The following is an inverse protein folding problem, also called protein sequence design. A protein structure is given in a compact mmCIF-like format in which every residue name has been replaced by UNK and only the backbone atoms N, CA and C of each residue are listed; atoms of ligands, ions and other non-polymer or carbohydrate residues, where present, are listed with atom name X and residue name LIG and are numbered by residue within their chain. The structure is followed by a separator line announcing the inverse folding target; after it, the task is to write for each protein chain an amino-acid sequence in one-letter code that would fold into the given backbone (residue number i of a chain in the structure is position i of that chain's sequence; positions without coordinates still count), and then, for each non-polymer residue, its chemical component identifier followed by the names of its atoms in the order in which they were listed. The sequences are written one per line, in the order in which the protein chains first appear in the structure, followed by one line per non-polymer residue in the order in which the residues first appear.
data_IF_973033169400
#
_entry.id   IF_973033169400
#
_cell.length_a   1.000
_cell.length_b   1.000
_cell.length_c   1.000
_cell.angle_alpha   90.00
_cell.angle_beta   90.00
_cell.angle_gamma   90.00
#
_symmetry.space_group_name_H-M   'P 1'
#
loop_
_entity.id
_entity.type
_entity.pdbx_description
1 polymer ?
#
# COMPACT_ATOMS: atom_id res chain seq x y z
N UNK A 1 -0.23 28.01 22.97
CA UNK A 1 -1.03 26.74 23.60
C UNK A 1 -1.51 26.41 21.66
N UNK A 2 -1.09 24.93 21.24
CA UNK A 2 -1.42 24.37 19.78
C UNK A 2 -2.24 24.67 19.94
N UNK A 3 -3.35 24.99 19.01
CA UNK A 3 -4.86 24.79 18.60
C UNK A 3 -4.97 23.57 18.29
N UNK A 4 -5.29 22.72 18.33
CA UNK A 4 -6.07 21.30 18.18
C UNK A 4 -7.30 21.06 17.55
N UNK A 5 -6.87 20.89 16.22
CA UNK A 5 -8.50 20.66 15.50
C UNK A 5 -8.92 19.09 15.92
N UNK A 6 -9.90 18.96 16.26
CA UNK A 6 -10.89 17.13 16.18
C UNK A 6 -11.57 17.34 15.03
N UNK A 7 -11.04 16.34 14.50
CA UNK A 7 -12.45 15.92 13.77
C UNK A 7 -13.15 14.05 14.56
N UNK A 8 -14.30 14.38 15.02
CA UNK A 8 -14.70 13.36 15.56
C UNK A 8 -15.69 12.56 14.99
N UNK A 9 -15.44 10.99 14.55
CA UNK A 9 -16.18 10.30 13.69
C UNK A 9 -17.25 9.28 14.43
N UNK A 10 -17.27 9.09 15.06
CA UNK A 10 -18.47 8.30 16.05
C UNK A 10 -20.07 8.84 15.93
N UNK A 11 -21.07 8.65 16.20
CA UNK A 11 -20.98 7.19 15.45
C UNK A 11 -20.99 6.82 13.95
N UNK A 12 -20.31 5.47 13.75
CA UNK A 12 -20.26 5.42 12.13
C UNK A 12 -21.14 4.92 11.18
N UNK A 13 -22.58 4.68 12.23
CA UNK A 13 -23.58 4.55 11.28
C UNK A 13 -24.10 6.05 10.57
N UNK A 14 -23.56 7.32 10.83
CA UNK A 14 -23.75 8.48 9.97
C UNK A 14 -22.88 8.23 8.64
N UNK A 15 -22.28 6.84 8.71
CA UNK A 15 -21.79 7.15 6.72
C UNK A 15 -22.20 6.08 6.05
N UNK A 16 -23.02 5.16 6.70
CA UNK A 16 -23.97 4.24 6.03
C UNK A 16 -24.68 4.24 5.04
N UNK A 17 -25.55 6.07 4.93
CA UNK A 17 -25.81 6.28 4.05
C UNK A 17 -25.51 6.93 3.10
N UNK A 18 -24.55 7.11 3.21
CA UNK A 18 -23.41 8.38 2.22
C UNK A 18 -23.40 7.56 0.80
N UNK A 19 -23.41 8.70 0.21
CA UNK A 19 -23.75 8.79 -1.85
C UNK A 19 -22.04 9.17 -2.18
N UNK A 20 -20.93 9.04 -1.52
CA UNK A 20 -19.47 9.12 -1.96
C UNK A 20 -19.48 8.50 -3.17
N UNK A 21 -19.04 9.10 -4.01
CA UNK A 21 -18.34 8.36 -5.42
C UNK A 21 -17.16 8.52 -5.30
N UNK A 22 -16.23 7.58 -6.08
CA UNK A 22 -14.77 7.17 -6.29
C UNK A 22 -14.66 6.73 -7.39
N UNK A 23 -13.62 8.08 -8.34
CA UNK A 23 -13.08 7.92 -9.34
C UNK A 23 -12.23 6.39 -10.20
N UNK A 24 -12.49 5.65 -10.66
CA UNK A 24 -11.46 5.06 -10.94
C UNK A 24 -10.45 5.78 -11.12
N UNK A 25 -9.20 4.70 -10.45
CA UNK A 25 -8.05 5.07 -10.11
C UNK A 25 -7.59 4.71 -11.59
N UNK A 26 -6.68 5.47 -12.32
CA UNK A 26 -5.70 5.92 -13.88
C UNK A 26 -4.94 5.39 -13.50
N UNK A 27 -3.62 5.01 -14.08
CA UNK A 27 -2.07 5.18 -14.29
C UNK A 27 -1.76 5.84 -14.94
N UNK A 28 -1.21 6.92 -14.51
CA UNK A 28 -0.45 8.36 -15.13
C UNK A 28 0.89 8.64 -15.69
N UNK A 29 1.82 7.52 -14.84
CA UNK A 29 2.79 7.67 -14.96
C UNK A 29 3.69 6.50 -13.59
N UNK A 30 4.26 6.39 -14.23
CA UNK A 30 5.22 5.38 -13.02
C UNK A 30 6.58 5.29 -12.59
N UNK A 31 7.42 4.38 -11.67
CA UNK A 31 8.90 4.78 -11.74
C UNK A 31 9.29 3.14 -11.02
N UNK A 32 10.65 3.52 -11.11
CA UNK A 32 11.17 1.52 -10.71
C UNK A 32 12.74 1.96 -9.43
N UNK A 33 12.58 1.43 -8.36
CA UNK A 33 13.74 1.09 -7.80
C UNK A 33 14.37 -0.06 -8.39
N UNK A 34 15.68 -0.04 -8.83
CA UNK A 34 16.81 -1.04 -8.84
C UNK A 34 16.85 -1.52 -7.74
N UNK A 35 18.10 -3.09 -7.87
CA UNK A 35 18.53 -3.65 -6.91
C UNK A 35 19.44 -2.76 -5.73
N UNK A 36 19.49 -1.98 -5.95
CA UNK A 36 20.48 -1.16 -5.04
C UNK A 36 19.59 0.49 -4.57
N UNK A 37 17.94 0.22 -4.50
CA UNK A 37 17.13 1.01 -4.09
C UNK A 37 17.66 2.46 -4.87
N UNK A 38 18.21 2.57 -6.20
CA UNK A 38 18.56 4.09 -6.82
C UNK A 38 16.94 3.70 -7.77
N UNK A 39 16.99 4.99 -7.63
CA UNK A 39 15.28 5.97 -8.25
C UNK A 39 16.10 5.68 -9.75
N UNK A 40 14.28 5.48 -10.94
CA UNK A 40 14.52 5.53 -12.12
C UNK A 40 12.89 5.94 -12.38
N UNK A 41 13.12 7.16 -12.54
CA UNK A 41 11.54 7.79 -13.20
C UNK A 41 11.21 7.17 -14.17
N UNK A 42 10.07 7.22 -14.69
CA UNK A 42 9.69 6.66 -15.93
C UNK A 42 9.90 5.48 -16.01
N UNK A 43 10.24 4.64 -16.07
CA UNK A 43 10.82 3.32 -15.99
C UNK A 43 10.11 1.97 -15.04
N UNK A 44 9.74 1.20 -16.08
CA UNK A 44 9.16 -0.46 -16.16
C UNK A 44 10.76 -1.46 -15.54
N UNK A 45 11.83 -1.01 -15.29
CA UNK A 45 12.87 -1.60 -15.21
C UNK A 45 12.55 -2.67 -14.12
N UNK A 46 11.96 -2.35 -13.23
CA UNK A 46 11.48 -3.33 -11.77
C UNK A 46 10.17 -3.90 -12.27
N UNK A 47 9.43 -3.94 -13.19
CA UNK A 47 8.21 -4.39 -13.50
C UNK A 47 8.19 -6.14 -13.15
N UNK A 48 7.67 -6.41 -12.48
CA UNK A 48 7.62 -7.86 -12.53
C UNK A 48 6.35 -8.72 -13.16
N UNK A 49 6.51 -9.99 -13.69
CA UNK A 49 5.43 -10.57 -14.31
C UNK A 49 4.84 -12.03 -13.37
N UNK A 50 3.53 -12.20 -13.46
CA UNK A 50 3.00 -12.98 -12.01
C UNK A 50 3.12 -14.22 -12.80
N UNK A 51 3.67 -15.11 -11.80
CA UNK A 51 3.92 -16.72 -12.04
C UNK A 51 3.60 -17.53 -11.44
N UNK A 52 2.21 -18.24 -11.12
CA UNK A 52 2.22 -18.82 -9.51
C UNK A 52 3.27 -20.37 -9.25
N UNK A 53 3.67 -20.10 -8.05
CA UNK A 53 4.49 -21.08 -7.54
C UNK A 53 3.62 -22.13 -8.05
N UNK A 54 4.73 -23.58 -8.62
CA UNK A 54 4.38 -24.90 -9.14
C UNK A 54 4.13 -25.46 -7.36
N UNK A 55 3.19 -26.80 -7.53
CA UNK A 55 3.04 -27.38 -6.64
C UNK A 55 3.01 -28.98 -7.47
N UNK A 56 3.71 -29.99 -6.86
CA UNK A 56 3.70 -31.38 -7.60
C UNK A 56 4.57 -31.40 -8.75
N UNK A 57 5.36 -30.98 -9.05
CA UNK A 57 6.55 -31.04 -9.69
C UNK A 57 7.10 -32.51 -9.70
N UNK A 58 7.96 -32.61 -10.85
CA UNK A 58 7.88 -33.93 -11.24
C UNK A 58 9.45 -34.07 -10.69
N UNK A 59 9.81 -34.53 -8.65
CA UNK A 59 11.42 -34.78 -8.92
C UNK A 59 11.28 -33.61 -7.66
N UNK A 60 10.25 -33.10 -7.39
CA UNK A 60 10.89 -32.72 -6.15
C UNK A 60 10.18 -33.96 -4.82
N UNK A 61 10.76 -33.42 -3.60
CA UNK A 61 10.92 -34.90 -2.18
C UNK A 61 9.36 -34.44 -1.87
N UNK A 62 9.15 -33.31 -1.39
CA UNK A 62 7.55 -33.19 -1.39
C UNK A 62 6.95 -32.14 -2.34
N UNK A 63 6.27 -33.84 -2.91
CA UNK A 63 5.17 -33.22 -4.17
C UNK A 63 4.11 -32.34 -3.67
N UNK A 64 3.47 -32.45 -2.35
CA UNK A 64 2.60 -32.06 -2.23
C UNK A 64 2.81 -30.39 -1.89
N UNK A 65 3.58 -29.85 -0.77
CA UNK A 65 3.99 -28.48 -0.47
C UNK A 65 5.88 -28.21 -0.55
N UNK A 66 6.11 -28.63 -1.52
CA UNK A 66 7.70 -28.45 -1.93
C UNK A 66 7.99 -26.44 -1.45
N UNK A 67 7.31 -25.74 -1.06
CA UNK A 67 7.82 -24.19 -0.42
C UNK A 67 7.94 -24.20 0.69
N UNK A 68 8.74 -23.70 1.41
CA UNK A 68 9.09 -23.30 2.75
C UNK A 68 9.30 -21.79 2.74
N UNK A 69 8.33 -20.94 3.54
CA UNK A 69 8.86 -19.29 3.03
C UNK A 69 10.01 -18.78 3.83
N UNK A 70 10.18 -19.79 4.85
CA UNK A 70 11.48 -19.46 5.46
C UNK A 70 13.22 -19.63 4.59
N UNK A 71 12.83 -20.13 3.68
CA UNK A 71 14.00 -20.97 2.79
C UNK A 71 14.94 -19.45 2.16
N UNK A 72 15.73 -18.71 2.71
CA UNK A 72 16.97 -18.15 2.17
C UNK A 72 16.88 -16.79 3.36
N UNK A 73 15.73 -17.06 4.40
CA UNK A 73 15.88 -15.84 5.46
C UNK A 73 17.51 -15.34 5.55
N UNK A 74 18.36 -16.39 5.77
CA UNK A 74 19.32 -15.97 6.37
C UNK A 74 20.25 -15.30 5.25
N UNK A 75 20.15 -15.51 3.94
CA UNK A 75 20.64 -14.60 3.01
C UNK A 75 20.22 -13.43 2.68
N UNK A 76 18.52 -12.94 3.50
CA UNK A 76 17.82 -11.90 3.12
C UNK A 76 18.43 -10.48 2.91
N UNK A 77 18.57 -10.23 1.26
CA UNK A 77 19.11 -8.44 1.39
C UNK A 77 18.15 -7.43 1.93
N UNK A 78 17.93 -7.13 2.83
CA UNK A 78 17.01 -6.20 3.63
C UNK A 78 17.41 -4.76 2.96
N UNK A 79 16.61 -4.21 2.23
CA UNK A 79 16.57 -2.80 2.38
C UNK A 79 16.46 -1.96 3.77
N UNK A 80 17.07 -0.76 3.84
CA UNK A 80 17.18 -0.22 5.07
C UNK A 80 16.01 0.85 5.24
N UNK A 81 14.81 0.48 5.86
CA UNK A 81 13.70 1.03 6.29
C UNK A 81 14.19 1.94 7.43
N UNK A 82 15.18 2.81 7.91
CA UNK A 82 15.66 3.80 8.62
C UNK A 82 15.74 4.62 7.43
N UNK A 83 16.24 4.88 6.83
CA UNK A 83 15.98 5.99 5.78
C UNK A 83 14.75 6.55 5.60
N UNK A 84 14.33 7.93 5.96
CA UNK A 84 13.32 8.71 5.45
C UNK A 84 13.30 9.00 4.04
N UNK A 85 12.64 8.13 3.23
CA UNK A 85 12.37 8.20 1.63
C UNK A 85 11.46 9.81 1.67
N UNK A 86 10.52 10.51 2.24
CA UNK A 86 10.06 11.35 2.30
C UNK A 86 8.64 11.04 0.76
N UNK A 87 8.20 12.38 0.26
CA UNK A 87 7.68 11.95 -1.39
C UNK A 87 8.46 12.06 -2.44
N UNK A 88 9.99 11.85 -1.70
CA UNK A 88 11.13 12.35 -3.22
C UNK A 88 10.47 11.44 -4.52
N UNK A 89 10.34 10.43 -4.43
CA UNK A 89 10.62 9.52 -5.78
C UNK A 89 8.89 9.60 -6.05
N UNK A 90 7.88 9.79 -5.53
CA UNK A 90 6.83 10.55 -6.42
C UNK A 90 7.00 11.86 -7.04
N UNK A 91 7.43 12.75 -6.55
CA UNK A 91 7.70 13.83 -6.69
C UNK A 91 8.61 14.22 -7.97
N UNK A 92 9.77 13.63 -8.12
CA UNK A 92 10.61 13.68 -8.68
C UNK A 92 9.98 13.04 -10.03
N UNK A 93 9.18 11.74 -9.80
CA UNK A 93 8.75 11.46 -11.38
C UNK A 93 7.62 12.20 -11.86
N UNK A 94 6.74 12.97 -11.20
CA UNK A 94 5.71 13.41 -11.23
C UNK A 94 6.29 14.66 -12.00
N UNK A 95 7.44 15.47 -11.66
CA UNK A 95 8.17 16.35 -12.47
C UNK A 95 8.26 15.62 -13.29
N UNK A 96 9.41 15.00 -13.57
CA UNK A 96 9.88 14.27 -14.80
C UNK A 96 8.73 14.19 -16.33
N UNK A 97 7.07 13.61 -15.79
CA UNK A 97 6.27 13.54 -16.28
C UNK A 97 6.01 14.81 -16.73
N UNK A 98 5.45 15.45 -16.05
CA UNK A 98 5.03 16.91 -16.48
C UNK A 98 5.49 17.23 -17.20
N UNK A 99 7.36 17.97 -16.92
CA UNK A 99 8.67 17.90 -18.11
C UNK A 99 8.14 17.66 -19.49
N UNK A 100 8.33 16.15 -19.47
CA UNK A 100 8.13 15.59 -20.59
C UNK A 100 6.72 15.64 -21.13
N UNK A 101 5.54 15.99 -20.92
CA UNK A 101 4.23 16.24 -21.06
C UNK A 101 3.74 17.72 -21.78
N UNK A 102 4.66 18.36 -20.97
CA UNK A 102 4.56 19.69 -20.58
C UNK A 102 3.11 20.73 -20.40
N UNK A 103 2.55 19.10 -19.16
CA UNK A 103 1.18 19.61 -18.64
C UNK A 103 1.51 19.33 -17.41
N UNK A 104 0.59 20.04 -16.33
CA UNK A 104 0.71 19.89 -14.98
C UNK A 104 -0.46 19.22 -14.47
N UNK A 105 -0.46 18.11 -13.88
CA UNK A 105 -0.80 17.03 -13.42
C UNK A 105 -1.65 17.66 -12.11
N UNK A 106 -3.46 18.13 -12.21
CA UNK A 106 -4.13 18.66 -11.13
C UNK A 106 -4.37 17.85 -10.35
N UNK A 107 -4.11 18.11 -8.93
CA UNK A 107 -4.72 17.30 -7.93
C UNK A 107 -4.59 17.84 -6.55
N UNK A 108 -6.01 17.51 -5.48
CA UNK A 108 -5.76 18.20 -4.35
C UNK A 108 -4.78 17.65 -3.32
N UNK A 109 -4.53 16.59 -3.86
CA UNK A 109 -3.92 15.35 -2.53
C UNK A 109 -2.90 15.15 -2.85
N UNK A 110 -1.55 15.13 -2.72
CA UNK A 110 -0.34 13.92 -3.31
C UNK A 110 0.43 13.36 -2.35
N UNK A 111 0.07 11.65 -2.18
CA UNK A 111 0.55 10.87 -1.38
C UNK A 111 1.02 9.59 -1.41
N UNK A 112 1.32 9.16 -0.63
CA UNK A 112 1.68 7.39 -0.43
C UNK A 112 0.47 6.68 -0.55
N UNK A 113 -0.20 5.65 -1.80
CA UNK A 113 -0.80 4.43 -1.16
C UNK A 113 -1.52 4.09 0.60
N UNK A 114 0.36 3.64 1.21
CA UNK A 114 0.07 3.59 2.41
C UNK A 114 -0.25 4.53 3.05
N UNK A 115 -0.45 5.89 2.65
CA UNK A 115 -1.07 6.93 3.77
C UNK A 115 -2.76 6.61 3.88
N UNK A 116 -3.29 7.13 2.54
CA UNK A 116 -4.45 6.45 1.40
C UNK A 116 -5.18 5.31 2.53
N UNK A 117 -4.39 4.11 2.38
CA UNK A 117 -4.80 2.69 2.91
C UNK A 117 -5.70 3.35 4.77
N UNK A 118 -4.54 4.10 5.62
CA UNK A 118 -4.86 4.10 6.36
C UNK A 118 -6.23 5.03 7.18
N UNK A 119 -5.92 5.82 6.33
CA UNK A 119 -6.91 7.33 6.81
C UNK A 119 -8.16 6.11 5.94
N UNK A 120 -8.20 5.24 4.79
CA UNK A 120 -9.35 4.68 4.36
C UNK A 120 -10.31 3.41 5.22
N UNK A 121 -9.11 3.13 6.02
CA UNK A 121 -10.05 1.51 6.93
C UNK A 121 -9.83 2.42 8.38
N UNK A 122 -9.43 3.87 8.74
CA UNK A 122 -9.31 4.00 10.00
C UNK A 122 -10.64 4.03 10.79
N UNK A 123 -11.98 4.06 10.32
CA UNK A 123 -13.09 3.31 11.06
C UNK A 123 -13.04 1.93 11.58
N UNK A 124 -12.43 1.22 11.18
CA UNK A 124 -12.15 -0.36 11.60
C UNK A 124 -10.50 -1.21 11.54
N UNK A 125 -10.05 -0.18 11.77
CA UNK A 125 -8.48 -0.48 12.44
C UNK A 125 -8.50 -0.13 13.51
N UNK A 126 -8.65 -1.14 14.65
CA UNK A 126 -9.01 -1.24 15.61
C UNK A 126 -7.48 -1.38 16.58
N UNK A 127 -6.98 -1.22 15.90
CA UNK A 127 -5.20 -2.00 16.42
C UNK A 127 -4.03 -0.86 15.90
N UNK A 128 -4.04 -0.25 15.05
CA UNK A 128 -2.97 0.45 14.65
C UNK A 128 -3.37 1.89 14.59
N UNK A 129 -2.68 3.15 14.92
CA UNK A 129 -2.60 4.22 15.26
C UNK A 129 -1.86 4.75 14.10
N UNK A 130 -2.10 6.25 13.21
CA UNK A 130 -1.28 6.83 12.63
C UNK A 130 -1.18 8.13 13.01
N UNK A 131 0.11 8.56 12.61
CA UNK A 131 0.44 10.07 12.75
C UNK A 131 1.31 10.51 11.34
N UNK A 132 0.55 11.55 10.68
CA UNK A 132 0.74 11.87 9.35
C UNK A 132 1.22 13.29 9.17
N UNK A 133 1.99 13.56 8.30
CA UNK A 133 2.32 15.03 8.43
C UNK A 133 1.47 15.70 6.88
N UNK A 134 0.96 16.99 7.21
CA UNK A 134 -0.18 17.62 6.13
C UNK A 134 0.66 19.00 5.77
N UNK A 135 1.07 19.55 4.46
CA UNK A 135 1.26 20.37 4.40
C UNK A 135 0.96 21.31 2.85
N UNK A 136 0.47 22.35 2.68
CA UNK A 136 0.23 23.57 1.59
C UNK A 136 0.73 24.16 0.97
N UNK A 137 1.08 24.05 -0.52
CA UNK A 137 1.72 24.92 -1.17
C UNK A 137 1.00 25.57 -2.42
N UNK A 138 0.62 26.85 -2.21
CA UNK A 138 0.20 27.25 -3.28
C UNK A 138 1.01 27.81 -4.85
N UNK A 139 1.64 27.19 -4.96
CA UNK A 139 2.73 27.52 -6.09
C UNK A 139 1.81 26.04 -7.36
N UNK A 140 1.58 24.82 -5.95
CA UNK A 140 0.96 23.98 -6.77
C UNK A 140 -0.75 23.20 -7.09
N UNK A 141 -0.88 24.33 -6.22
CA UNK A 141 -2.64 24.02 -6.17
C UNK A 141 -3.36 23.21 -5.30
N UNK A 142 -2.01 22.46 -4.84
CA UNK A 142 -2.15 21.39 -3.92
C UNK A 142 -2.38 21.29 -2.72
N UNK A 143 -3.97 21.05 -2.13
CA UNK A 143 -4.18 21.29 -0.79
C UNK A 143 -3.23 20.26 0.08
N UNK A 144 -2.38 19.09 -0.38
CA UNK A 144 -1.35 18.81 1.07
C UNK A 144 -1.06 16.96 0.38
N UNK A 145 0.66 18.06 0.61
CA UNK A 145 1.60 16.43 0.90
C UNK A 145 0.92 15.86 2.16
N UNK A 146 0.89 14.16 1.93
CA UNK A 146 0.54 13.57 3.11
C UNK A 146 1.87 12.43 3.53
N UNK A 147 2.35 12.69 4.66
CA UNK A 147 3.44 11.45 4.67
C UNK A 147 3.37 11.16 6.08
N UNK A 148 3.93 9.68 5.86
CA UNK A 148 4.49 8.89 7.29
C UNK A 148 5.60 10.17 8.33
N UNK A 149 4.39 9.83 9.55
CA UNK A 149 5.70 10.55 10.70
C UNK A 149 6.68 9.36 11.23
N UNK A 150 7.57 9.46 10.15
CA UNK A 150 8.83 8.30 10.43
C UNK A 150 9.23 8.02 11.79
N UNK A 151 9.24 9.24 12.68
CA UNK A 151 9.84 9.15 14.09
C UNK A 151 8.83 8.09 14.81
N UNK A 152 7.62 8.68 14.76
CA UNK A 152 6.54 8.24 15.32
C UNK A 152 6.39 6.36 14.92
N UNK A 153 6.62 6.04 13.70
CA UNK A 153 6.60 4.55 13.35
C UNK A 153 7.53 3.97 13.79
N UNK A 154 8.56 4.26 13.81
CA UNK A 154 10.04 3.78 14.18
C UNK A 154 9.85 3.70 16.13
N UNK A 155 9.51 4.79 16.81
CA UNK A 155 9.13 4.39 18.32
C UNK A 155 7.96 2.95 18.08
N UNK A 156 7.06 3.32 17.33
CA UNK A 156 5.91 1.54 17.37
C UNK A 156 6.84 0.50 17.06
N UNK A 157 7.60 0.61 16.27
CA UNK A 157 8.28 -0.18 15.57
C UNK A 157 9.22 -0.90 16.68
N UNK A 158 10.05 -0.23 17.56
CA UNK A 158 10.71 -0.46 18.63
C UNK A 158 10.01 -1.41 19.88
N UNK A 159 9.25 -0.36 20.37
CA UNK A 159 7.98 -0.77 21.14
C UNK A 159 7.82 -2.39 20.81
N UNK A 160 7.25 -2.94 20.37
CA UNK A 160 6.64 -3.84 19.63
C UNK A 160 7.54 -5.23 20.38
N UNK A 161 7.18 -6.25 20.88
CA UNK A 161 8.31 -7.28 21.52
C UNK A 161 8.51 -8.07 20.63
N UNK A 162 9.82 -8.06 20.51
CA UNK A 162 10.75 -8.14 19.14
C UNK A 162 10.84 -10.48 19.29
N UNK A 163 10.62 -10.53 20.80
CA UNK A 163 11.06 -11.80 21.05
C UNK A 163 10.32 -12.72 20.55
N UNK A 164 10.63 -13.76 19.48
CA UNK A 164 9.22 -14.90 19.67
C UNK A 164 9.00 -15.68 20.88
N UNK A 165 7.53 -16.27 20.54
CA UNK A 165 7.31 -17.04 21.79
C UNK A 165 8.44 -18.44 21.04
N UNK A 166 8.75 -19.24 22.58
CA UNK A 166 9.30 -20.25 22.28
C UNK A 166 8.73 -21.34 20.94
N UNK A 167 8.89 -21.97 19.71
CA UNK A 167 8.39 -22.33 18.89
C UNK A 167 7.56 -21.60 17.82
N UNK A 168 7.51 -20.11 18.20
CA UNK A 168 6.77 -19.40 16.83
C UNK A 168 8.22 -18.66 16.16
N UNK A 169 8.13 -18.20 14.83
CA UNK A 169 8.61 -17.65 14.16
C UNK A 169 9.03 -16.48 13.94
N UNK A 170 10.08 -15.70 14.30
CA UNK A 170 10.38 -13.90 14.71
C UNK A 170 9.71 -13.34 13.83
N UNK A 171 9.31 -11.71 13.89
CA UNK A 171 8.27 -11.20 13.30
C UNK A 171 9.07 -10.73 11.91
N UNK A 172 10.34 -10.96 11.79
CA UNK A 172 11.42 -10.28 10.93
C UNK A 172 11.02 -11.64 10.09
N UNK A 173 11.07 -12.88 10.09
CA UNK A 173 10.91 -14.17 9.51
C UNK A 173 9.47 -14.12 8.67
N UNK A 174 8.65 -13.84 9.55
CA UNK A 174 7.12 -13.73 9.09
C UNK A 174 6.63 -12.59 8.08
N UNK A 175 7.82 -11.47 8.49
CA UNK A 175 7.23 -9.88 7.44
C UNK A 175 8.24 -10.77 5.90
N UNK A 176 9.29 -11.74 6.02
CA UNK A 176 10.37 -12.64 4.57
C UNK A 176 8.88 -13.01 4.41
N UNK A 177 8.51 -13.96 4.97
CA UNK A 177 7.55 -14.53 4.23
C UNK A 177 6.57 -14.32 2.83
N UNK A 178 6.73 -12.70 3.35
CA UNK A 178 5.42 -12.06 2.00
C UNK A 178 7.09 -11.50 0.98
N UNK A 179 7.81 -11.09 0.82
CA UNK A 179 9.32 -10.97 0.17
C UNK A 179 9.32 -12.44 -0.71
N UNK A 180 9.33 -13.21 -0.19
CA UNK A 180 9.80 -14.61 -0.42
C UNK A 180 8.55 -15.42 -1.12
N UNK A 181 6.90 -14.81 -0.74
CA UNK A 181 5.88 -15.55 -1.63
C UNK A 181 6.32 -14.49 -3.32
N UNK A 182 6.42 -13.39 -3.05
CA UNK A 182 6.97 -12.44 -4.38
C UNK A 182 8.19 -12.82 -5.42
N UNK A 183 8.97 -13.70 -4.50
CA UNK A 183 10.43 -14.08 -5.24
C UNK A 183 9.52 -15.57 -5.98
N UNK A 184 8.59 -16.05 -5.44
CA UNK A 184 8.31 -17.41 -5.71
C UNK A 184 7.16 -17.01 -6.75
N UNK A 185 6.36 -16.23 -7.12
CA UNK A 185 5.14 -16.48 -7.80
C UNK A 185 5.97 -15.20 -8.71
N UNK A 186 6.74 -14.58 -8.84
CA UNK A 186 7.29 -13.54 -10.30
C UNK A 186 7.87 -13.71 -10.94
N UNK A 187 8.34 -13.51 -12.18
CA UNK A 187 9.19 -13.39 -13.18
C UNK A 187 10.18 -11.75 -13.79
N UNK A 188 11.10 -11.51 -14.13
CA UNK A 188 11.80 -10.37 -14.28
C UNK A 188 10.83 -9.88 -15.66
N UNK A 189 10.88 -11.55 -16.19
CA UNK A 189 10.14 -10.65 -17.78
C UNK A 189 9.17 -11.45 -17.89
N UNK A 190 8.50 -11.27 -19.36
CA UNK A 190 7.28 -12.16 -19.33
C UNK A 190 7.94 -13.92 -19.33
N UNK A 191 6.42 -14.64 -18.68
CA UNK A 191 6.40 -16.40 -18.52
C UNK A 191 6.96 -16.85 -20.01
N UNK A 192 6.26 -16.38 -21.02
CA UNK A 192 6.75 -16.96 -22.42
C UNK A 192 8.30 -16.96 -22.26
N UNK A 193 8.82 -15.49 -22.56
CA UNK A 193 10.31 -15.77 -23.07
C UNK A 193 11.20 -15.73 -21.66
N UNK A 194 10.89 -16.44 -20.68
CA UNK A 194 11.64 -16.56 -19.34
C UNK A 194 12.33 -18.14 -19.53
N UNK A 195 13.44 -18.42 -19.76
CA UNK A 195 14.04 -19.70 -19.59
C UNK A 195 14.27 -20.46 -18.86
N UNK A 196 13.71 -21.71 -18.92
CA UNK A 196 12.90 -22.76 -18.16
C UNK A 196 14.09 -22.95 -16.43
N UNK A 197 15.42 -22.92 -17.11
CA UNK A 197 15.88 -22.45 -15.18
C UNK A 197 15.58 -21.47 -14.50
N UNK A 198 15.26 -20.39 -15.26
CA UNK A 198 15.14 -19.36 -14.32
C UNK A 198 13.31 -19.57 -13.81
N UNK A 199 12.32 -20.27 -14.70
CA UNK A 199 11.06 -20.55 -13.21
C UNK A 199 11.21 -21.23 -12.90
N UNK A 200 12.39 -22.64 -12.93
CA UNK A 200 12.60 -23.44 -12.27
C UNK A 200 13.07 -23.57 -11.00
N UNK A 201 14.39 -22.09 -10.58
CA UNK A 201 15.11 -22.09 -9.93
C UNK A 201 15.04 -20.92 -9.05
N UNK A 202 13.34 -20.08 -9.02
CA UNK A 202 12.85 -19.16 -8.56
C UNK A 202 13.08 -19.82 -6.65
N UNK A 203 12.69 -20.41 -6.62
CA UNK A 203 12.93 -21.22 -4.76
C UNK A 203 14.64 -20.90 -4.32
N UNK A 204 15.46 -21.01 -5.26
CA UNK A 204 16.44 -20.71 -4.97
C UNK A 204 17.50 -19.19 -4.96
N UNK A 205 16.63 -18.02 -5.71
CA UNK A 205 16.99 -16.99 -5.98
C UNK A 205 16.84 -16.24 -4.58
N UNK A 206 18.53 -15.38 -4.23
CA UNK A 206 18.30 -14.37 -3.27
C UNK A 206 17.34 -13.36 -3.24
N UNK A 207 16.85 -13.50 -2.10
CA UNK A 207 15.14 -12.29 -2.10
C UNK A 207 16.22 -10.86 -1.43
N UNK A 208 15.18 -10.14 -2.47
CA UNK A 208 16.04 -8.89 -2.32
C UNK A 208 14.75 -7.64 -2.51
N UNK A 209 14.34 -6.91 -1.21
CA UNK A 209 13.06 -5.92 -1.45
C UNK A 209 13.83 -4.42 -1.38
N UNK A 210 14.69 -4.78 -2.14
CA UNK A 210 15.09 -3.21 -2.46
C UNK A 210 14.38 -2.64 -4.14
N UNK A 211 14.47 -3.69 -4.71
CA UNK A 211 13.75 -3.67 -6.34
C UNK A 211 12.30 -3.50 -6.17
N UNK A 212 11.56 -2.44 -6.70
CA UNK A 212 10.28 -2.34 -6.58
C UNK A 212 9.83 -1.12 -7.74
N UNK A 213 8.78 -1.54 -8.48
CA UNK A 213 7.64 -1.13 -9.61
C UNK A 213 6.47 -0.55 -8.70
N UNK A 214 6.36 0.86 -9.18
CA UNK A 214 5.71 1.98 -7.94
C UNK A 214 4.59 2.78 -9.40
N UNK A 215 3.47 2.16 -9.46
CA UNK A 215 3.11 3.01 -10.04
C UNK A 215 2.21 4.12 -9.74
N UNK A 216 1.63 5.32 -10.65
CA UNK A 216 1.32 6.72 -9.78
C UNK A 216 -0.22 6.32 -10.77
N UNK A 217 -1.43 6.81 -9.85
CA UNK A 217 -2.04 7.17 -10.40
C UNK A 217 -3.06 8.21 -9.74
N UNK A 218 -3.97 8.42 -11.33
CA UNK A 218 -4.83 10.03 -10.26
C UNK A 218 -6.15 9.17 -9.98
N UNK A 219 -7.12 9.19 -9.08
CA UNK A 219 -8.27 9.42 -8.53
C UNK A 219 -9.19 10.11 -8.21
N UNK A 220 -10.02 10.08 -7.12
CA UNK A 220 -10.91 11.26 -6.54
C UNK A 220 -11.75 10.09 -5.61
N UNK A 221 -12.07 10.69 -4.37
CA UNK A 221 -13.04 10.53 -3.18
C UNK A 221 -13.48 11.32 -2.86
N UNK A 222 -15.17 11.64 -3.44
CA UNK A 222 -15.86 12.60 -3.26
C UNK A 222 -15.47 13.93 -3.98
N UNK A 223 -15.64 15.31 -3.45
CA UNK A 223 -15.16 16.00 -4.15
C UNK A 223 -13.33 16.35 -4.37
N UNK A 224 -12.54 15.49 -3.38
CA UNK A 224 -11.33 15.52 -3.55
C UNK A 224 -10.77 14.98 -4.92
N UNK A 225 -9.50 15.06 -5.54
CA UNK A 225 -8.58 14.81 -6.50
C UNK A 225 -7.64 13.89 -6.25
N UNK A 226 -7.15 13.28 -6.34
CA UNK A 226 -5.86 12.64 -5.48
C UNK A 226 -5.02 12.07 -6.19
N UNK A 227 -3.44 11.93 -6.66
CA UNK A 227 -2.49 11.34 -6.78
C UNK A 227 -1.61 10.51 -5.67
N UNK A 228 -1.66 9.41 -5.89
CA UNK A 228 -1.39 8.53 -5.25
C UNK A 228 -0.39 6.98 -6.10
N UNK A 229 0.77 7.44 -4.89
CA UNK A 229 1.88 6.35 -5.89
C UNK A 229 2.00 5.14 -4.50
N UNK A 230 2.06 4.03 -5.28
CA UNK A 230 1.94 2.79 -4.72
C UNK A 230 3.03 1.67 -5.24
N UNK A 231 3.64 0.71 -4.84
CA UNK A 231 4.12 0.05 -5.29
C UNK A 231 2.94 -1.48 -5.45
N UNK A 232 2.95 -2.03 -6.94
CA UNK A 232 2.33 -3.03 -6.97
C UNK A 232 3.38 -4.42 -7.49
N UNK A 233 2.67 -5.56 -6.87
CA UNK A 233 3.50 -6.76 -7.24
C UNK A 233 3.80 -7.18 -8.46
N UNK A 234 3.20 -7.28 -9.30
CA UNK A 234 3.21 -7.67 -11.00
C UNK A 234 1.87 -7.36 -11.42
N UNK A 235 2.10 -7.90 -12.89
CA UNK A 235 1.13 -7.71 -13.97
C UNK A 235 0.96 -9.34 -14.20
N UNK A 236 -0.31 -9.40 -14.20
CA UNK A 236 -0.95 -11.10 -15.24
C UNK A 236 -1.05 -10.95 -16.63
N UNK A 237 -0.04 -11.70 -17.16
CA UNK A 237 0.24 -11.79 -18.94
C UNK A 237 0.99 -10.60 -18.87
N UNK A 238 0.60 -9.37 -19.33
CA UNK A 238 1.73 -8.40 -19.80
C UNK A 238 0.55 -6.95 -19.50
N UNK A 239 1.38 -5.84 -19.54
CA UNK A 239 1.08 -5.02 -18.95
C UNK A 239 0.42 -3.86 -20.91
N UNK A 240 -0.75 -3.20 -20.99
CA UNK A 240 -1.00 -2.95 -21.84
C UNK A 240 -0.79 -1.72 -22.68
N UNK A 241 0.08 -1.21 -23.82
CA UNK A 241 0.22 -0.35 -24.38
C UNK A 241 -0.47 0.88 -24.45
N UNK A 242 -1.73 0.41 -24.33
CA UNK A 242 -2.91 1.61 -24.59
C UNK A 242 -3.35 2.05 -22.77
N UNK A 243 -2.77 3.42 -22.39
CA UNK A 243 -2.95 3.91 -21.19
C UNK A 243 -4.64 3.93 -20.67
N UNK A 244 -5.73 3.67 -21.76
CA UNK A 244 -7.30 3.53 -21.73
C UNK A 244 -8.01 2.33 -21.30
N UNK A 245 -7.13 1.10 -21.03
CA UNK A 245 -7.15 -0.18 -21.08
C UNK A 245 -6.87 -0.76 -19.47
N UNK A 246 -7.45 -1.54 -18.68
CA UNK A 246 -7.21 -1.70 -17.44
C UNK A 246 -5.45 -2.68 -17.79
N UNK A 247 -4.75 -2.03 -16.58
CA UNK A 247 -3.46 -2.73 -16.41
C UNK A 247 -3.80 -4.27 -15.27
N UNK A 248 -3.70 -5.74 -15.57
CA UNK A 248 -4.33 -6.74 -14.90
C UNK A 248 -3.29 -6.68 -13.70
N UNK A 249 -3.06 -5.96 -13.13
CA UNK A 249 -2.56 -5.74 -11.35
C UNK A 249 -2.78 -6.98 -10.99
N UNK A 250 -1.60 -7.46 -10.03
CA UNK A 250 -1.29 -8.43 -9.00
C UNK A 250 -0.95 -8.27 -7.57
N UNK A 251 -1.79 -7.94 -6.65
CA UNK A 251 -1.42 -7.54 -5.26
C UNK A 251 -1.45 -9.14 -4.48
N UNK A 252 0.28 -9.37 -4.23
CA UNK A 252 0.73 -10.66 -3.47
C UNK A 252 0.33 -10.48 -2.21
N UNK A 253 -0.14 -11.30 -1.17
CA UNK A 253 -0.39 -11.30 0.22
C UNK A 253 -0.10 -12.65 0.65
N UNK A 254 0.49 -13.08 1.93
CA UNK A 254 0.35 -14.01 2.61
C UNK A 254 -0.58 -14.35 4.05
N UNK A 255 -0.84 -15.64 4.27
CA UNK A 255 -2.01 -15.47 5.41
C UNK A 255 -1.91 -17.51 6.02
N UNK A 256 -2.00 -17.11 7.34
CA UNK A 256 -2.12 -18.11 7.84
C UNK A 256 -3.55 -19.11 7.20
N UNK A 257 -3.28 -20.62 7.16
CA UNK A 257 -4.43 -21.57 6.66
C UNK A 257 -5.74 -21.21 7.82
N UNK A 258 -7.03 -21.33 7.64
CA UNK A 258 -7.43 -21.18 8.55
C UNK A 258 -7.90 -22.38 8.74
N UNK A 259 -7.86 -23.06 10.42
CA UNK A 259 -8.16 -24.19 10.57
C UNK A 259 -9.18 -23.92 11.88
N UNK A 260 -9.66 -22.67 12.08
CA UNK A 260 -10.74 -22.05 13.26
C UNK A 260 -10.90 -21.07 13.04
N UNK A 261 -12.50 -20.80 13.78
CA UNK A 261 -12.74 -19.40 13.99
C UNK A 261 -11.84 -18.10 14.29
N UNK A 262 -10.96 -18.07 15.03
CA UNK A 262 -9.73 -17.55 15.65
C UNK A 262 -9.32 -16.87 14.46
N UNK A 263 -8.40 -18.14 13.45
CA UNK A 263 -8.14 -17.80 12.22
C UNK A 263 -8.72 -17.09 10.88
N UNK A 264 -10.16 -17.60 11.23
CA UNK A 264 -11.22 -16.87 10.29
C UNK A 264 -11.25 -15.60 9.93
N UNK A 265 -11.78 -15.22 11.79
CA UNK A 265 -11.21 -13.44 12.24
C UNK A 265 -10.30 -12.74 11.97
N UNK A 266 -9.24 -13.52 11.57
CA UNK A 266 -8.21 -12.53 11.58
C UNK A 266 -8.03 -12.31 10.17
N UNK A 267 -8.32 -13.91 9.04
CA UNK A 267 -8.25 -13.46 7.84
C UNK A 267 -9.18 -12.32 7.43
N UNK A 268 -10.49 -12.07 8.19
CA UNK A 268 -10.94 -11.12 7.39
C UNK A 268 -10.53 -10.17 7.96
N UNK A 269 -9.99 -9.44 9.22
CA UNK A 269 -9.67 -8.39 9.05
C UNK A 269 -8.25 -8.36 8.00
N UNK A 270 -7.27 -9.27 8.16
CA UNK A 270 -6.84 -8.99 6.50
C UNK A 270 -7.51 -8.56 5.22
N UNK A 271 -8.83 -9.01 4.84
CA UNK A 271 -9.41 -8.86 3.77
C UNK A 271 -9.73 -7.07 3.98
N UNK A 272 -9.77 -6.57 4.66
CA UNK A 272 -10.06 -5.24 4.88
C UNK A 272 -8.91 -4.29 4.24
N UNK A 273 -7.57 -4.73 4.77
CA UNK A 273 -6.20 -4.45 4.19
C UNK A 273 -5.92 -4.81 3.12
N UNK A 274 -6.29 -5.62 2.58
CA UNK A 274 -6.11 -6.37 1.07
C UNK A 274 -6.78 -5.54 0.36
N UNK A 275 -8.20 -5.57 0.81
CA UNK A 275 -8.96 -4.76 -0.24
C UNK A 275 -8.57 -3.39 -0.39
N UNK A 276 -8.12 -2.78 0.62
CA UNK A 276 -8.04 -1.10 0.46
C UNK A 276 -6.79 -0.86 -0.52
N UNK A 277 -5.80 -1.41 0.34
CA UNK A 277 -4.31 -1.64 -0.73
C UNK A 277 -4.53 -2.14 -1.85
N UNK A 278 -5.02 -2.57 -2.59
CA UNK A 278 -5.37 -2.72 -3.93
C UNK A 278 -6.35 -1.64 -4.52
N UNK A 279 -7.63 -1.74 -3.96
CA UNK A 279 -8.46 -0.78 -4.22
C UNK A 279 -8.10 0.58 -4.73
N UNK A 280 -7.28 1.09 -3.60
CA UNK A 280 -6.38 2.52 -3.97
C UNK A 280 -6.07 2.90 -5.23
N UNK A 281 -4.95 1.97 -5.94
CA UNK A 281 -4.30 1.92 -7.06
C UNK A 281 -5.04 1.16 -8.37
N UNK A 282 -6.26 0.50 -8.50
CA UNK A 282 -7.00 0.06 -9.07
C UNK A 282 -6.30 -2.09 -9.26
N UNK A 283 -5.76 -2.15 -8.07
CA UNK A 283 -5.24 -3.35 -8.72
C UNK A 283 -6.59 -4.58 -8.55
N UNK A 284 -7.04 -5.19 -10.29
CA UNK A 284 -7.66 -5.98 -9.86
C UNK A 284 -7.90 -7.44 -9.28
N UNK A 285 -6.68 -7.72 -8.95
CA UNK A 285 -6.58 -9.36 -8.69
C UNK A 285 -5.54 -9.31 -7.37
N UNK A 286 -5.99 -10.01 -6.32
CA UNK A 286 -5.59 -9.91 -5.23
C UNK A 286 -4.90 -11.73 -4.98
N UNK A 287 -3.54 -11.99 -4.82
CA UNK A 287 -3.19 -13.73 -5.39
C UNK A 287 -3.00 -13.72 -3.61
N UNK A 288 -3.24 -14.95 -2.75
CA UNK A 288 -3.36 -14.63 -1.10
C UNK A 288 -2.49 -16.19 -1.73
N UNK A 289 -1.37 -16.67 -0.65
CA UNK A 289 -0.43 -17.36 -0.31
C UNK A 289 -1.10 -18.03 0.95
N UNK A 290 -1.67 -18.98 1.26
CA UNK A 290 -2.14 -19.42 2.48
C UNK A 290 -1.24 -20.47 2.84
N UNK A 291 -0.58 -20.50 3.96
CA UNK A 291 0.57 -20.99 4.68
C UNK A 291 0.17 -21.96 5.92
N UNK A 292 0.89 -22.66 6.26
CA UNK A 292 0.87 -23.11 7.74
C UNK A 292 1.78 -22.43 9.11
N UNK A 293 1.25 -22.82 9.90
CA UNK A 293 2.04 -22.14 11.54
C UNK A 293 4.09 -22.13 11.03
N UNK A 294 4.32 -23.23 10.82
CA UNK A 294 6.06 -23.13 10.39
C UNK A 294 6.60 -22.29 9.04
N UNK A 295 5.41 -22.31 8.23
CA UNK A 295 5.62 -21.18 7.04
C UNK A 295 6.14 -22.22 5.89
N UNK A 296 5.33 -23.33 5.61
CA UNK A 296 4.99 -24.12 4.28
C UNK A 296 3.86 -23.61 3.36
N UNK A 297 4.15 -23.42 2.59
CA UNK A 297 2.61 -22.72 1.49
C UNK A 297 1.68 -23.90 1.02
N UNK A 298 0.56 -23.86 1.10
CA UNK A 298 -0.03 -25.07 1.31
C UNK A 298 -0.95 -24.80 0.32
N UNK A 299 -1.78 -23.14 -0.29
CA UNK A 299 -2.67 -23.25 -1.03
C UNK A 299 -2.20 -22.03 -1.94
N UNK A 300 -2.68 -21.89 -3.16
CA UNK A 300 -2.84 -20.31 -3.49
C UNK A 300 -4.34 -20.38 -4.01
N UNK A 301 -4.92 -18.61 -3.72
CA UNK A 301 -6.14 -18.38 -4.09
C UNK A 301 -6.35 -17.35 -4.48
N UNK A 302 -6.70 -16.92 -5.81
CA UNK A 302 -6.76 -15.82 -6.15
C UNK A 302 -8.43 -14.91 -6.10
N UNK A 303 -8.55 -13.65 -5.78
CA UNK A 303 -9.66 -13.11 -5.51
C UNK A 303 -9.76 -11.92 -6.12
N UNK A 304 -10.82 -11.57 -7.24
CA UNK A 304 -10.92 -10.13 -7.59
C UNK A 304 -11.11 -8.98 -6.01
N UNK A 305 -10.42 -7.83 -6.19
CA UNK A 305 -10.27 -6.75 -5.24
C UNK A 305 -11.98 -6.61 -5.03
N UNK A 306 -13.07 -6.47 -6.13
CA UNK A 306 -14.23 -6.04 -6.07
C UNK A 306 -15.29 -6.91 -5.32
N UNK A 307 -14.65 -8.37 -5.13
CA UNK A 307 -15.25 -9.17 -4.24
C UNK A 307 -15.07 -9.63 -2.68
N UNK A 308 -14.08 -8.84 -2.87
CA UNK A 308 -13.77 -8.98 -1.39
C UNK A 308 -14.50 -8.56 -0.15
N UNK A 309 -14.94 -6.93 -0.54
CA UNK A 309 -16.14 -7.30 0.71
C UNK A 309 -17.15 -7.70 0.82
N UNK A 310 -17.41 -8.67 -0.11
CA UNK A 310 -18.79 -9.53 -0.39
C UNK A 310 -18.47 -10.54 0.24
N UNK A 311 -16.59 -11.32 0.24
CA UNK A 311 -16.52 -12.52 1.08
C UNK A 311 -16.38 -11.87 2.59
N UNK A 312 -16.18 -10.89 2.70
CA UNK A 312 -16.20 -10.50 4.33
C UNK A 312 -17.47 -10.46 4.93
N UNK A 313 -18.46 -9.90 4.25
CA UNK A 313 -19.63 -10.24 4.59
C UNK A 313 -20.19 -11.82 4.72
N UNK A 314 -19.96 -12.21 3.83
CA UNK A 314 -20.34 -13.40 3.98
C UNK A 314 -19.71 -14.22 4.69
N UNK A 315 -18.23 -14.44 5.03
CA UNK A 315 -17.82 -14.53 6.33
C UNK A 315 -18.43 -14.43 7.71
N UNK A 316 -18.44 -12.92 8.40
CA UNK A 316 -19.42 -12.32 9.25
C UNK A 316 -20.94 -13.13 9.48
N UNK A 317 -21.66 -13.39 7.67
CA UNK A 317 -22.88 -13.20 8.44
C UNK A 317 -23.10 -15.03 8.63
N UNK A 318 -21.93 -15.50 8.35
CA UNK A 318 -22.15 -17.45 9.06
C UNK A 318 -21.79 -17.47 10.54
N UNK A 319 -21.71 -16.43 11.18
CA UNK A 319 -21.24 -16.16 12.59
C UNK A 319 -21.88 -15.25 13.16
N UNK A 320 -23.21 -14.92 12.74
CA UNK A 320 -24.28 -14.11 12.82
C UNK A 320 -23.34 -12.65 13.61
N UNK A 321 -22.77 -12.21 12.99
CA UNK A 321 -21.93 -11.02 13.27
C UNK A 321 -21.79 -9.83 12.36
N UNK A 322 -21.87 -8.55 12.85
CA UNK A 322 -21.70 -7.19 11.53
C UNK A 322 -19.58 -7.21 11.33
N UNK A 323 -19.52 -6.79 10.21
CA UNK A 323 -18.12 -6.59 9.57
C UNK A 323 -18.16 -5.21 9.08
N UNK A 324 -16.74 -5.14 8.60
CA UNK A 324 -16.23 -3.80 8.31
C UNK A 324 -17.31 -3.39 6.41
N UNK A 325 -17.52 -2.29 6.21
CA UNK A 325 -18.06 -2.07 5.18
C UNK A 325 -17.39 -1.00 4.47
N UNK A 326 -16.88 -1.43 2.84
CA UNK A 326 -15.98 -0.31 2.25
C UNK A 326 -16.88 0.96 1.56
N UNK A 327 -18.35 0.46 1.34
CA UNK A 327 -18.77 2.14 1.35
C UNK A 327 -18.76 3.39 2.36
N UNK A 328 -18.75 2.76 3.66
CA UNK A 328 -18.84 3.71 4.64
C UNK A 328 -16.86 3.70 4.98
N UNK A 329 -16.00 2.54 4.75
CA UNK A 329 -14.78 3.50 4.51
C UNK A 329 -14.90 4.65 3.24
N UNK A 330 -15.05 4.51 2.04
CA UNK A 330 -15.20 5.43 1.13
C UNK A 330 -15.81 6.89 2.00
N UNK A 331 -17.05 6.77 2.41
CA UNK A 331 -17.91 8.09 2.66
C UNK A 331 -17.03 8.67 4.26
N UNK A 332 -16.67 7.96 4.48
CA UNK A 332 -15.55 8.24 5.94
C UNK A 332 -14.47 8.95 5.33
N UNK A 333 -13.63 8.51 4.17
CA UNK A 333 -12.22 9.12 3.72
C UNK A 333 -12.85 10.41 2.81
N UNK A 334 -13.68 10.54 2.62
CA UNK A 334 -14.54 11.80 1.63
C UNK A 334 -14.48 12.50 3.29
N UNK A 335 -15.46 12.38 4.00
CA UNK A 335 -15.23 13.36 4.71
C UNK A 335 -13.61 13.89 5.56
N UNK A 336 -12.75 13.13 5.72
CA UNK A 336 -11.47 13.51 6.25
C UNK A 336 -10.73 14.54 5.43
N UNK A 337 -10.63 13.93 3.96
CA UNK A 337 -10.64 14.50 3.07
C UNK A 337 -11.02 16.02 3.02
N UNK A 338 -12.05 16.09 2.76
CA UNK A 338 -12.71 17.33 3.13
C UNK A 338 -12.18 18.54 4.61
N UNK A 339 -12.26 17.45 5.71
CA UNK A 339 -11.96 18.42 6.91
C UNK A 339 -10.51 18.68 6.51
N UNK A 340 -9.60 17.83 6.05
CA UNK A 340 -7.67 18.36 6.04
C UNK A 340 -8.43 19.48 4.62
N UNK A 341 -9.21 19.61 3.93
CA UNK A 341 -9.02 20.50 2.77
C UNK A 341 -9.35 21.93 3.51
N UNK A 342 -10.44 21.80 4.20
CA UNK A 342 -10.99 22.96 4.98
C UNK A 342 -9.94 23.38 5.91
N UNK A 343 -8.64 23.03 6.76
CA UNK A 343 -7.88 23.61 7.84
C UNK A 343 -6.74 23.41 7.28
N UNK A 344 -6.11 22.63 6.53
CA UNK A 344 -5.04 22.63 5.79
C UNK A 344 -4.30 23.64 4.19
N UNK A 345 -4.50 25.07 4.91
CA UNK A 345 -5.19 25.73 3.76
C UNK A 345 -3.84 27.23 3.69
N UNK A 346 -3.13 27.23 5.18
CA UNK A 346 -1.62 27.87 4.65
C UNK A 346 -0.51 27.78 4.57
N UNK A 347 -0.10 28.27 3.45
CA UNK A 347 1.39 27.99 2.80
C UNK A 347 1.93 28.18 4.30
N UNK A 348 3.64 27.21 4.02
CA UNK A 348 4.64 27.38 5.01
C UNK A 348 4.57 26.60 6.35
N UNK A 349 2.70 25.97 6.20
CA UNK A 349 2.98 25.71 7.64
C UNK A 349 2.36 23.65 7.59
N UNK A 350 3.18 23.44 8.40
CA UNK A 350 3.09 21.98 8.63
C UNK A 350 2.23 21.35 9.59
N UNK A 351 1.04 20.73 9.39
CA UNK A 351 0.10 20.25 9.99
C UNK A 351 0.28 18.64 10.71
N UNK A 352 -0.08 18.51 11.55
CA UNK A 352 0.49 16.46 12.37
C UNK A 352 -0.91 16.33 12.07
N UNK A 353 -1.49 15.21 11.49
CA UNK A 353 -2.98 14.70 11.34
C UNK A 353 -2.28 13.13 12.52
N UNK A 354 -3.18 13.08 13.79
CA UNK A 354 -2.83 11.97 14.20
C UNK A 354 -4.51 11.13 14.67
N UNK A 355 -4.29 9.91 14.36
CA UNK A 355 -5.49 8.92 15.30
C UNK A 355 -4.68 7.88 16.13
N UNK A 356 -5.60 7.97 16.94
CA UNK A 356 -5.03 6.63 18.08
C UNK A 356 -5.80 5.82 18.15
N UNK A 357 -5.40 4.79 18.05
CA UNK A 357 -6.63 3.58 18.09
C UNK A 357 -7.73 3.55 19.43
N UNK A 358 -8.59 3.16 18.88
CA UNK A 358 -10.25 3.48 20.00
C UNK A 358 -10.31 4.46 20.16
N UNK A 359 -10.05 5.97 19.58
CA UNK A 359 -10.46 7.57 20.03
C UNK A 359 -11.84 7.40 19.73
N UNK A 360 -12.12 7.17 18.42
CA UNK A 360 -13.08 7.31 17.94
C UNK A 360 -13.16 9.37 16.78
N UNK A 361 -11.97 9.70 16.70
CA UNK A 361 -11.14 10.89 16.79
C UNK A 361 -10.16 10.67 15.95
N UNK A 362 -9.91 11.83 15.08
CA UNK A 362 -8.88 12.36 14.55
C UNK A 362 -8.45 13.92 14.85
N UNK A 363 -6.94 13.42 15.01
CA UNK A 363 -6.69 14.91 15.87
C UNK A 363 -5.67 15.90 14.64
N UNK A 364 -5.72 17.36 14.77
CA UNK A 364 -5.16 18.22 13.75
C UNK A 364 -4.25 19.30 14.45
N UNK A 365 -3.39 18.96 14.41
CA UNK A 365 -2.00 20.29 14.80
C UNK A 365 -1.09 21.03 14.07
N UNK A 366 -1.07 22.11 14.17
CA UNK A 366 -0.38 22.67 14.08
C UNK A 366 1.58 22.17 14.49
N UNK A 367 2.49 21.54 13.57
CA UNK A 367 3.76 21.10 14.01
C UNK A 367 4.92 22.46 13.73
N UNK A 368 5.38 22.82 14.47
CA UNK A 368 6.11 23.98 14.61
C UNK A 368 8.09 23.13 14.05
N UNK A 369 7.74 22.22 14.12
CA UNK A 369 9.24 21.34 14.46
C UNK A 369 9.99 21.04 13.08
N UNK A 370 8.74 20.91 12.46
CA UNK A 370 9.33 20.47 10.70
C UNK A 370 9.28 21.61 10.13
N UNK A 371 10.00 21.71 9.59
CA UNK A 371 10.14 22.98 8.38
C UNK A 371 9.25 22.86 6.96
N UNK A 372 8.05 23.03 6.03
CA UNK A 372 7.78 22.21 5.07
C UNK A 372 8.68 22.06 3.78
N UNK A 373 9.57 22.63 3.70
CA UNK A 373 10.86 22.24 2.91
C UNK A 373 11.22 20.99 3.15
N UNK A 374 11.01 20.48 3.93
CA UNK A 374 11.35 18.85 4.61
C UNK A 374 10.60 17.44 4.22
N UNK A 375 9.64 18.24 4.06
CA UNK A 375 8.12 17.42 3.01
C UNK A 375 8.18 17.81 1.75
N UNK A 376 8.08 19.15 1.54
CA UNK A 376 8.05 19.75 -0.26
C UNK A 376 9.52 19.80 -0.77
N UNK A 377 10.07 19.23 -1.66
CA UNK A 377 10.98 19.56 -2.30
C UNK A 377 10.93 20.86 -3.15
N UNK A 378 12.57 21.39 -2.79
CA UNK A 378 12.40 22.55 -3.58
C UNK A 378 12.39 22.27 -5.01
N UNK A 379 12.73 21.87 -5.65
CA UNK A 379 12.59 21.74 -7.11
C UNK A 379 11.48 21.42 -8.01
N UNK A 380 10.80 20.66 -7.21
CA UNK A 380 9.29 20.78 -7.59
C UNK A 380 8.61 21.62 -7.19
N UNK A 381 8.72 22.34 -6.28
CA UNK A 381 8.15 23.70 -5.86
C UNK A 381 8.42 24.75 -7.40
N UNK A 382 9.74 24.75 -7.41
CA UNK A 382 10.26 25.50 -8.73
C UNK A 382 9.84 24.95 -9.42
N UNK A 383 9.49 23.87 -10.29
CA UNK A 383 9.33 23.41 -11.29
C UNK A 383 7.66 24.13 -11.80
N UNK A 384 6.49 23.62 -10.36
CA UNK A 384 5.22 23.53 -10.82
C UNK A 384 5.13 25.93 -11.08
N UNK A 385 5.66 26.12 -10.29
CA UNK A 385 6.26 27.53 -10.60
C UNK A 385 5.75 28.50 -11.84
N UNK A 386 6.65 27.42 -13.14
CA UNK A 386 6.38 27.48 -14.32
C UNK A 386 5.19 27.52 -14.85
N UNK A 387 3.72 26.92 -14.41
CA UNK A 387 2.79 26.46 -14.49
C UNK A 387 1.54 27.37 -14.46
N UNK A 388 2.02 28.47 -13.42
CA UNK A 388 1.22 29.58 -12.59
C UNK A 388 1.52 31.34 -13.87
#
# INVERSE_FOLDING_TARGET
MSNEITFRYLPLSRYESGKTTIRRPREITYFSYDDQRKLLPLSEASLKYYCPPFFGAHGEQDHNYPHHLSEGFQSFQKHDDTIDEHLDALLDTLQAHEEQTSQKVEADVLTWRGMMTKILIAPYDRFDGFEMNATFSKTADTLSFLEEHHAAKRQNEQARPQRPRPGQPSPAEMQYWGYKFEALSTLAQRRVEAPREVIENRSKQIVNNSEQYCSIVQTGIGDTNLVIAGEVDAVLGEKPEDTSEAIPWVELKTTKEIENQKDADKYEDKLLKFWAQSFLLGVPHVVVGFRSMDGRLLRIEQIDTHRIPTIAKQMAARENRRTWDGNLCVNFAADLLGFLKKHVNQPGVVWRLAHRSRSGVVTLSVDNTIAPSSILKASFSAHRENFA
#
